data_IF_012284447111
#
_entry.id   IF_012284447111
#
_cell.length_a   1.000
_cell.length_b   1.000
_cell.length_c   1.000
_cell.angle_alpha   90.00
_cell.angle_beta   90.00
_cell.angle_gamma   90.00
#
_symmetry.space_group_name_H-M   'P 1'
#
loop_
_entity.id
_entity.type
_entity.pdbx_description
1 polymer ?
#
# COMPACT_ATOMS: atom_id res chain seq x y z
N UNK A 1 26.19 12.35 5.49
CA UNK A 1 25.97 10.73 6.13
C UNK A 1 25.70 10.60 4.57
N UNK A 2 26.37 9.49 4.17
CA UNK A 2 26.24 8.87 2.47
C UNK A 2 24.79 8.65 1.94
N UNK A 3 24.99 9.19 0.49
CA UNK A 3 23.67 8.55 -0.33
C UNK A 3 23.77 7.33 -0.40
N UNK A 4 23.53 6.11 0.61
CA UNK A 4 23.89 5.00 0.02
C UNK A 4 22.81 4.66 -1.38
N UNK A 5 23.01 3.74 -2.03
CA UNK A 5 21.89 3.56 -3.16
C UNK A 5 21.23 2.58 -2.48
N UNK A 6 19.55 2.76 -2.63
CA UNK A 6 18.60 2.04 -2.38
C UNK A 6 18.66 0.44 -2.59
N UNK A 7 18.76 -0.03 -2.21
CA UNK A 7 18.92 -1.62 -2.00
C UNK A 7 17.96 -2.71 -2.78
N UNK A 8 17.09 -1.98 -3.65
CA UNK A 8 15.81 -2.64 -4.61
C UNK A 8 16.03 -1.75 -5.56
N UNK A 9 16.74 -2.49 -6.58
CA UNK A 9 15.97 -1.25 -7.96
C UNK A 9 14.82 -2.00 -8.36
N UNK A 10 13.85 -0.79 -8.05
CA UNK A 10 12.50 -1.37 -8.90
C UNK A 10 12.57 -1.63 -10.25
N UNK A 11 12.91 -2.57 -10.88
CA UNK A 11 12.62 -3.01 -12.48
C UNK A 11 11.37 -3.44 -12.47
N UNK A 12 10.83 -3.10 -14.02
CA UNK A 12 9.81 -3.59 -14.19
C UNK A 12 8.94 -4.64 -13.49
N UNK A 13 9.70 -5.74 -13.50
CA UNK A 13 9.31 -7.05 -13.01
C UNK A 13 8.69 -7.15 -11.30
N UNK A 14 9.41 -6.31 -10.75
CA UNK A 14 9.58 -5.85 -8.92
C UNK A 14 9.32 -4.76 -8.34
N UNK A 15 8.26 -3.72 -8.98
CA UNK A 15 8.06 -2.17 -8.43
C UNK A 15 7.33 -2.30 -7.12
N UNK A 16 7.73 -3.17 -6.50
CA UNK A 16 7.16 -3.20 -4.94
C UNK A 16 7.80 -3.62 -3.78
N UNK A 17 8.14 -3.02 -2.71
CA UNK A 17 9.04 -3.54 -1.78
C UNK A 17 8.52 -4.35 -1.93
N UNK A 18 9.27 -6.12 -1.35
CA UNK A 18 8.67 -6.88 -0.36
C UNK A 18 7.71 -6.80 0.76
N UNK A 19 7.94 -5.64 1.32
CA UNK A 19 6.73 -5.20 2.55
C UNK A 19 5.55 -4.80 2.00
N UNK A 20 5.55 -3.60 0.88
CA UNK A 20 4.46 -3.88 0.92
C UNK A 20 3.80 -4.25 -0.10
N UNK A 21 3.63 -5.30 -0.89
CA UNK A 21 3.70 -6.83 -1.60
C UNK A 21 2.44 -7.66 -0.34
N UNK A 22 3.59 -7.86 0.80
CA UNK A 22 2.89 -8.39 1.87
C UNK A 22 1.91 -7.46 2.63
N UNK A 23 1.71 -6.38 2.51
CA UNK A 23 0.94 -5.16 3.25
C UNK A 23 -0.15 -5.51 2.14
N UNK A 24 0.17 -5.27 0.50
CA UNK A 24 -0.91 -5.75 -0.75
C UNK A 24 -1.62 -7.06 -0.25
N UNK A 25 -1.21 -8.07 0.09
CA UNK A 25 -1.75 -9.39 0.52
C UNK A 25 -2.53 -9.31 1.76
N UNK A 26 -2.11 -9.03 2.66
CA UNK A 26 -2.58 -8.94 4.05
C UNK A 26 -3.63 -8.00 3.64
N UNK A 27 -3.80 -7.03 3.33
CA UNK A 27 -4.71 -6.09 3.06
C UNK A 27 -5.92 -6.30 1.97
N UNK A 28 -5.76 -6.66 1.15
CA UNK A 28 -6.72 -7.29 0.06
C UNK A 28 -7.56 -8.43 0.20
N UNK A 29 -6.90 -9.59 0.67
CA UNK A 29 -7.27 -11.02 0.76
C UNK A 29 -7.79 -11.03 2.77
N UNK A 30 -7.19 -10.62 3.04
CA UNK A 30 -7.98 -10.83 5.27
C UNK A 30 -8.46 -9.53 5.46
N UNK A 31 -7.95 -8.18 5.39
CA UNK A 31 -8.07 -6.98 6.03
C UNK A 31 -9.95 -6.72 5.39
N UNK A 32 -9.82 -6.19 3.89
CA UNK A 32 -11.22 -5.79 3.00
C UNK A 32 -12.17 -7.12 3.13
N UNK A 33 -12.06 -8.43 3.15
CA UNK A 33 -12.95 -9.55 2.92
C UNK A 33 -13.73 -9.61 4.55
N UNK A 34 -12.52 -9.75 5.56
CA UNK A 34 -13.22 -10.14 7.02
C UNK A 34 -13.78 -8.64 7.44
N UNK A 35 -13.84 -7.46 6.86
CA UNK A 35 -14.35 -6.01 7.27
C UNK A 35 -16.05 -6.27 6.58
N UNK A 36 -15.85 -6.89 5.34
CA UNK A 36 -17.35 -6.76 4.72
C UNK A 36 -18.38 -8.05 5.14
N UNK A 37 -17.78 -9.13 5.38
CA UNK A 37 -17.87 -10.04 6.49
C UNK A 37 -18.68 -9.80 7.81
N UNK A 38 -17.68 -9.33 8.77
CA UNK A 38 -18.20 -8.78 9.88
C UNK A 38 -19.33 -7.28 9.41
N UNK A 39 -19.02 -6.60 8.94
CA UNK A 39 -20.02 -5.24 8.54
C UNK A 39 -21.36 -6.20 8.30
N UNK A 40 -21.34 -7.19 7.14
CA UNK A 40 -22.49 -7.78 7.45
C UNK A 40 -23.20 -8.53 7.84
N UNK A 41 -22.38 -9.05 9.22
CA UNK A 41 -22.96 -9.96 9.82
C UNK A 41 -23.54 -8.83 10.99
N UNK A 42 -22.97 -7.69 11.70
CA UNK A 42 -23.54 -6.60 12.06
C UNK A 42 -24.86 -5.76 11.67
N UNK A 43 -24.94 -5.80 10.24
CA UNK A 43 -26.07 -5.22 9.40
C UNK A 43 -27.10 -6.76 10.16
N UNK A 44 -26.93 -7.72 10.25
CA UNK A 44 -27.99 -8.88 10.61
C UNK A 44 -27.65 -9.65 11.67
N UNK A 45 -27.87 -8.99 13.26
CA UNK A 45 -27.43 -9.49 14.35
C UNK A 45 -28.03 -10.97 14.79
N UNK A 46 -29.52 -11.13 14.50
CA UNK A 46 -30.48 -12.20 14.33
C UNK A 46 -29.46 -13.16 13.93
N UNK A 47 -28.97 -13.46 12.91
CA UNK A 47 -28.41 -15.00 12.06
C UNK A 47 -27.05 -15.57 13.00
N UNK A 48 -26.23 -14.36 13.24
CA UNK A 48 -24.97 -14.95 13.75
C UNK A 48 -25.47 -15.13 15.73
N UNK A 49 -26.28 -14.48 16.48
CA UNK A 49 -26.20 -14.74 17.65
C UNK A 49 -25.22 -13.70 19.03
N UNK A 50 -23.93 -13.37 17.93
CA UNK A 50 -23.05 -12.74 18.69
C UNK A 50 -22.68 -11.38 18.38
N UNK A 51 -23.81 -10.77 18.51
CA UNK A 51 -24.32 -9.06 18.32
C UNK A 51 -22.70 -8.61 18.63
N UNK A 52 -22.66 -8.22 20.11
CA UNK A 52 -21.98 -7.69 20.99
C UNK A 52 -20.15 -7.89 20.53
N UNK A 53 -19.92 -8.80 20.10
CA UNK A 53 -18.48 -9.42 20.14
C UNK A 53 -17.78 -8.94 18.32
N UNK A 54 -19.54 -9.43 17.65
CA UNK A 54 -18.92 -9.10 16.05
C UNK A 54 -18.81 -7.55 15.95
N UNK A 55 -19.31 -6.70 16.83
CA UNK A 55 -19.28 -5.54 16.72
C UNK A 55 -18.37 -5.21 16.96
N UNK A 56 -17.61 -5.29 18.16
CA UNK A 56 -16.29 -5.57 18.45
C UNK A 56 -15.35 -5.36 17.58
N UNK A 57 -15.19 -6.77 17.24
CA UNK A 57 -14.49 -7.27 15.85
C UNK A 57 -14.66 -6.21 14.90
N UNK A 58 -15.70 -5.87 14.50
CA UNK A 58 -15.58 -4.93 13.28
C UNK A 58 -14.74 -3.57 13.06
N UNK A 59 -14.93 -3.05 14.58
CA UNK A 59 -14.57 -1.80 15.07
C UNK A 59 -13.23 -1.62 15.32
N UNK A 60 -12.62 -2.96 15.64
CA UNK A 60 -11.44 -3.12 15.32
C UNK A 60 -10.67 -3.14 14.64
N UNK A 61 -11.44 -3.67 13.52
CA UNK A 61 -10.64 -4.24 11.83
C UNK A 61 -11.13 -2.09 11.51
N UNK A 62 -12.05 -2.05 11.36
CA UNK A 62 -12.41 -0.67 11.15
C UNK A 62 -10.82 0.38 11.64
N UNK A 63 -10.93 0.43 12.68
CA UNK A 63 -9.82 1.00 13.17
C UNK A 63 -8.23 0.76 12.51
N UNK A 64 -8.26 -0.70 12.10
CA UNK A 64 -7.26 -0.71 11.30
C UNK A 64 -6.37 -0.82 10.35
N UNK A 65 -8.15 -0.45 9.48
CA UNK A 65 -7.95 -0.24 8.14
C UNK A 65 -7.78 1.31 8.22
N UNK A 66 -8.20 2.08 9.02
CA UNK A 66 -8.07 3.84 8.70
C UNK A 66 -6.85 4.03 9.15
N UNK A 67 -5.69 3.25 10.32
CA UNK A 67 -4.22 3.42 10.25
C UNK A 67 -3.32 3.21 9.06
N UNK A 68 -4.24 2.06 8.38
CA UNK A 68 -3.51 1.65 7.21
C UNK A 68 -3.79 2.60 6.06
N UNK A 69 -4.98 3.54 6.20
CA UNK A 69 -5.12 4.12 5.08
C UNK A 69 -4.15 5.20 5.21
N UNK A 70 -4.04 5.76 6.37
CA UNK A 70 -3.49 7.01 6.89
C UNK A 70 -1.90 6.72 6.51
N UNK A 71 -1.49 5.57 6.94
CA UNK A 71 0.07 5.00 6.75
C UNK A 71 0.42 4.82 4.80
N UNK A 72 -0.85 4.22 4.17
CA UNK A 72 -0.69 4.43 2.97
C UNK A 72 -0.85 5.52 2.44
N UNK A 73 -1.21 6.67 2.72
CA UNK A 73 -1.57 8.07 1.81
C UNK A 73 0.27 8.85 2.26
N UNK A 74 0.57 8.69 3.78
CA UNK A 74 1.74 8.65 4.01
C UNK A 74 2.86 8.41 2.93
N UNK A 75 2.74 6.66 3.00
CA UNK A 75 3.56 6.45 2.34
C UNK A 75 3.71 6.32 0.39
N UNK A 76 2.31 7.44 0.08
CA UNK A 76 1.99 7.97 -1.27
C UNK A 76 2.78 9.13 -1.21
N UNK A 77 3.05 9.84 -0.33
CA UNK A 77 4.09 11.18 -0.45
C UNK A 77 5.13 11.18 -0.33
N UNK A 78 5.69 10.03 -0.22
CA UNK A 78 7.32 9.69 0.20
C UNK A 78 7.90 9.69 -1.09
N UNK A 79 7.66 9.72 -2.34
CA UNK A 79 8.23 9.78 -3.51
C UNK A 79 9.36 10.92 -3.79
N UNK A 80 10.42 11.01 -4.54
CA UNK A 80 11.29 12.50 -5.09
C UNK A 80 10.74 13.64 -5.20
N UNK A 81 9.16 13.32 -5.32
CA UNK A 81 8.01 14.60 -5.22
C UNK A 81 7.06 14.12 -4.52
N UNK A 82 6.16 14.72 -3.46
CA UNK A 82 4.91 14.36 -2.58
C UNK A 82 4.00 14.14 -3.98
N UNK A 83 4.00 14.74 -4.76
CA UNK A 83 3.16 14.07 -6.30
C UNK A 83 3.30 13.20 -7.15
N UNK A 84 5.10 12.82 -7.32
CA UNK A 84 5.48 11.79 -8.45
C UNK A 84 4.50 10.58 -8.32
N UNK A 85 4.13 9.95 -7.15
CA UNK A 85 3.81 8.79 -6.77
C UNK A 85 2.50 8.57 -7.15
N UNK A 86 1.47 9.65 -6.93
CA UNK A 86 0.28 9.95 -7.23
C UNK A 86 0.49 10.39 -8.67
N UNK A 87 0.78 10.98 -9.58
CA UNK A 87 0.95 11.08 -10.85
C UNK A 87 1.15 9.99 -11.71
N UNK A 88 2.39 9.35 -11.08
CA UNK A 88 2.24 8.02 -11.43
C UNK A 88 1.30 7.07 -11.33
N UNK A 89 0.63 6.83 -10.53
CA UNK A 89 -1.03 6.04 -10.05
C UNK A 89 -1.69 6.47 -11.91
N UNK A 90 -1.98 8.08 -12.00
CA UNK A 90 -2.77 8.47 -12.93
C UNK A 90 -2.11 8.06 -14.45
N UNK A 91 -0.78 8.03 -14.77
CA UNK A 91 -0.27 8.26 -16.05
C UNK A 91 0.11 6.66 -16.34
N UNK A 92 0.39 6.20 -15.48
CA UNK A 92 1.07 4.84 -15.49
C UNK A 92 2.15 4.88 -16.01
N UNK A 93 3.66 6.56 -16.43
CA UNK A 93 4.75 6.05 -16.48
C UNK A 93 5.38 6.32 -15.49
N UNK A 94 6.38 5.10 -14.72
CA UNK A 94 7.33 5.53 -13.89
C UNK A 94 8.40 6.36 -14.39
N UNK A 95 8.67 7.44 -14.11
CA UNK A 95 9.83 8.49 -14.78
C UNK A 95 11.07 8.33 -13.36
N UNK A 96 11.62 7.01 -13.51
CA UNK A 96 12.90 7.07 -12.99
C UNK A 96 14.22 7.72 -13.72
N UNK A 97 13.98 9.07 -13.35
CA UNK A 97 15.10 9.78 -13.27
C UNK A 97 16.35 8.55 -13.61
N UNK A 98 16.57 8.58 -15.46
CA UNK A 98 17.79 8.12 -15.97
C UNK A 98 19.10 8.53 -15.42
N UNK A 99 19.91 7.93 -14.92
CA UNK A 99 21.28 8.45 -14.78
C UNK A 99 21.49 9.21 -15.86
N UNK A 100 22.62 9.83 -16.28
CA UNK A 100 22.99 10.67 -17.38
C UNK A 100 23.90 9.54 -17.75
N UNK A 101 23.50 9.01 -19.03
CA UNK A 101 24.67 8.04 -19.52
C UNK A 101 25.68 8.86 -20.16
N UNK A 102 26.96 8.68 -19.13
CA UNK A 102 28.27 9.20 -19.36
C UNK A 102 29.16 8.58 -20.95
N UNK A 103 28.65 7.82 -21.89
CA UNK A 103 29.36 7.76 -23.16
C UNK A 103 29.72 8.97 -23.65
N UNK A 104 30.96 9.23 -22.99
CA UNK A 104 31.68 9.86 -24.37
C UNK A 104 32.90 8.50 -25.10
N UNK A 105 32.42 8.77 -26.14
CA UNK A 105 33.77 8.14 -27.68
C UNK A 105 34.85 8.49 -27.24
N UNK A 106 35.51 7.41 -26.81
CA UNK A 106 36.91 7.56 -26.54
C UNK A 106 37.54 6.83 -28.13
N UNK A 107 37.82 8.00 -29.16
CA UNK A 107 38.90 7.53 -30.31
C UNK A 107 39.84 8.27 -29.97
#
# INVERSE_FOLDING_TARGET
>A
MKGEAHPFAATEQNKFNPLQQLAYLAIMYALVPLLIITGLLCLYPQVAGLGPVMLVLHMALAIIGLLFICAHLYLCTLGDTPGQIFRSMVDGYHRHRTAPRGDKPAV
#
